data_IF_845674786092
#
_entry.id   IF_845674786092
#
_cell.length_a   1.000
_cell.length_b   1.000
_cell.length_c   1.000
_cell.angle_alpha   90.00
_cell.angle_beta   90.00
_cell.angle_gamma   90.00
#
_symmetry.space_group_name_H-M   'P 1'
#
loop_
_entity.id
_entity.type
_entity.pdbx_description
1 polymer ?
#
# COMPACT_ATOMS: atom_id res chain seq x y z
N UNK A 1 -7.89 -32.18 0.09
CA UNK A 1 -6.26 -31.21 0.14
C UNK A 1 -5.55 -32.05 0.58
N UNK A 2 -4.48 -32.37 0.28
CA UNK A 2 -3.43 -33.03 1.31
C UNK A 2 -3.29 -32.77 2.47
N UNK A 3 -2.47 -33.03 2.93
CA UNK A 3 -1.18 -32.51 4.47
C UNK A 3 -0.57 -31.37 3.82
N UNK A 4 0.26 -31.31 3.02
CA UNK A 4 1.04 -30.82 2.05
C UNK A 4 0.55 -29.15 1.84
N UNK A 5 -0.90 -29.07 0.92
CA UNK A 5 -1.76 -28.28 0.54
C UNK A 5 -2.26 -27.54 1.54
N UNK A 6 -3.11 -28.50 2.82
CA UNK A 6 -3.36 -27.30 3.98
C UNK A 6 -1.98 -26.38 4.57
N UNK A 7 -1.14 -27.13 4.77
CA UNK A 7 -0.23 -26.14 5.72
C UNK A 7 0.20 -25.00 4.38
N UNK A 8 0.39 -25.23 3.05
CA UNK A 8 0.89 -23.84 2.57
C UNK A 8 -0.78 -23.27 2.36
N UNK A 9 -1.62 -23.73 2.07
CA UNK A 9 -2.88 -22.60 2.18
C UNK A 9 -2.55 -21.92 3.62
N UNK A 10 -2.29 -22.47 4.78
CA UNK A 10 -1.99 -21.56 6.17
C UNK A 10 -1.04 -20.40 6.02
N UNK A 11 0.13 -20.92 5.64
CA UNK A 11 1.24 -19.94 5.59
C UNK A 11 0.62 -18.87 4.74
N UNK A 12 0.09 -19.07 3.38
CA UNK A 12 -0.45 -18.17 2.75
C UNK A 12 -1.40 -17.36 3.45
N UNK A 13 -2.35 -18.16 3.77
CA UNK A 13 -3.65 -16.92 4.45
C UNK A 13 -2.93 -15.98 5.63
N UNK A 14 -2.20 -16.48 6.29
CA UNK A 14 -0.93 -16.11 7.47
C UNK A 14 -0.35 -14.66 6.92
N UNK A 15 0.10 -15.08 5.71
CA UNK A 15 1.20 -14.70 5.33
C UNK A 15 0.00 -13.22 4.15
N UNK A 16 -1.46 -13.09 3.90
CA UNK A 16 -2.19 -12.27 3.41
C UNK A 16 -3.18 -11.66 4.89
N UNK A 17 -2.68 -12.37 6.07
CA UNK A 17 -3.19 -11.60 7.08
C UNK A 17 -4.65 -12.16 7.19
N UNK A 18 -4.92 -12.58 6.68
CA UNK A 18 -6.46 -13.30 6.60
C UNK A 18 -6.94 -15.06 7.21
N UNK A 19 -8.07 -14.96 7.55
CA UNK A 19 -8.65 -16.46 8.32
C UNK A 19 -8.24 -17.41 6.68
N UNK A 20 -7.89 -18.27 6.95
CA UNK A 20 -7.92 -19.51 5.89
C UNK A 20 -9.50 -19.35 4.88
N UNK A 21 -10.76 -18.85 5.76
CA UNK A 21 -11.98 -19.33 4.87
C UNK A 21 -12.04 -17.75 4.22
N UNK A 22 -11.69 -16.90 4.82
CA UNK A 22 -11.59 -15.51 3.89
C UNK A 22 -10.18 -15.93 2.81
N UNK A 23 -9.33 -16.37 2.94
CA UNK A 23 -8.52 -16.64 1.77
C UNK A 23 -8.97 -17.17 0.85
N UNK A 24 -9.73 -18.49 1.12
CA UNK A 24 -10.57 -19.31 0.39
C UNK A 24 -11.51 -18.60 -0.69
N UNK A 25 -12.48 -17.52 -0.17
CA UNK A 25 -13.46 -17.34 -0.56
C UNK A 25 -12.65 -15.91 -1.63
N UNK A 26 -12.09 -15.40 -0.84
CA UNK A 26 -11.13 -14.50 -2.05
C UNK A 26 -10.61 -15.03 -3.48
N UNK A 27 -9.99 -16.35 -3.22
CA UNK A 27 -9.51 -17.00 -4.51
C UNK A 27 -10.85 -16.89 -5.23
N UNK A 28 -11.93 -17.86 -5.01
CA UNK A 28 -13.09 -18.21 -5.44
C UNK A 28 -13.56 -16.78 -5.97
N UNK A 29 -13.58 -15.89 -5.56
CA UNK A 29 -13.98 -14.54 -5.74
C UNK A 29 -12.77 -13.94 -7.23
N UNK A 30 -11.66 -14.98 -7.83
CA UNK A 30 -11.37 -14.48 -8.52
C UNK A 30 -9.64 -13.44 -8.21
N UNK A 31 -9.96 -13.05 -6.68
CA UNK A 31 -8.79 -12.45 -6.16
C UNK A 31 -7.49 -13.08 -6.14
N UNK A 32 -6.41 -12.88 -6.48
CA UNK A 32 -4.96 -13.34 -5.65
C UNK A 32 -4.59 -12.48 -4.21
N UNK A 33 -4.81 -12.83 -3.12
CA UNK A 33 -4.04 -12.46 -1.88
C UNK A 33 -2.98 -12.45 -2.12
N UNK A 34 -2.51 -11.40 -2.01
CA UNK A 34 -0.64 -10.99 -2.08
C UNK A 34 -0.62 -10.80 -0.29
N UNK A 35 0.75 -10.96 0.28
CA UNK A 35 1.14 -11.05 1.54
C UNK A 35 1.47 -9.54 2.12
N UNK A 36 0.84 -9.43 3.14
CA UNK A 36 0.45 -8.12 3.97
C UNK A 36 2.22 -7.71 3.88
N UNK A 37 2.03 -6.26 3.41
CA UNK A 37 3.52 -5.62 3.49
C UNK A 37 4.16 -5.75 4.20
N UNK A 38 5.58 -5.92 4.54
CA UNK A 38 6.52 -5.64 5.84
C UNK A 38 6.50 -4.75 6.52
N UNK A 39 6.52 -5.14 7.84
CA UNK A 39 6.64 -4.15 8.81
C UNK A 39 7.54 -2.68 9.13
N UNK A 40 7.94 -2.81 7.74
CA UNK A 40 9.12 -1.92 7.51
C UNK A 40 8.46 -1.20 6.82
N UNK A 41 7.49 -0.92 5.94
CA UNK A 41 6.53 0.02 5.08
C UNK A 41 6.05 0.63 5.91
N UNK A 42 5.65 0.31 7.66
CA UNK A 42 4.40 1.33 8.12
C UNK A 42 5.34 1.70 8.86
N UNK A 43 6.63 1.75 8.91
CA UNK A 43 7.78 2.50 10.10
C UNK A 43 8.08 3.61 8.52
N UNK A 44 7.80 3.38 7.30
CA UNK A 44 8.53 4.22 6.17
C UNK A 44 6.86 5.65 6.20
N UNK A 45 5.97 4.82 6.11
CA UNK A 45 4.63 5.42 6.17
C UNK A 45 4.73 6.53 7.25
N UNK A 46 5.03 6.35 8.60
CA UNK A 46 5.04 6.78 9.84
C UNK A 46 5.76 8.01 9.83
N UNK A 47 6.88 7.70 9.06
CA UNK A 47 7.82 9.44 8.73
C UNK A 47 7.36 9.96 7.81
N UNK A 48 7.22 9.68 6.58
CA UNK A 48 6.23 10.03 5.90
C UNK A 48 5.07 11.32 6.41
N UNK A 49 4.45 11.07 7.12
CA UNK A 49 3.34 11.83 7.72
C UNK A 49 3.90 12.43 8.68
N UNK A 50 5.31 12.32 9.64
CA UNK A 50 5.62 13.10 10.56
C UNK A 50 6.33 14.19 9.35
N UNK A 51 7.08 13.66 8.85
CA UNK A 51 7.93 14.49 7.39
C UNK A 51 6.69 15.79 7.02
N UNK A 52 5.65 15.34 6.30
CA UNK A 52 4.17 16.46 6.38
C UNK A 52 3.70 16.83 7.36
N UNK A 53 3.02 16.59 8.67
CA UNK A 53 3.17 17.41 9.87
C UNK A 53 4.42 18.49 9.97
N UNK A 54 5.85 18.32 9.88
CA UNK A 54 6.79 19.41 10.15
C UNK A 54 6.64 20.38 9.11
N UNK A 55 6.30 19.66 7.71
CA UNK A 55 6.02 20.76 6.80
C UNK A 55 5.08 21.80 6.58
N UNK A 56 3.80 21.34 7.08
CA UNK A 56 2.51 22.16 7.57
C UNK A 56 2.75 23.28 8.51
N UNK A 57 3.51 22.78 9.62
CA UNK A 57 3.88 24.13 10.42
C UNK A 57 4.65 24.46 10.39
N UNK A 58 5.72 24.24 9.25
CA UNK A 58 6.58 25.55 8.70
C UNK A 58 5.60 26.50 7.58
N UNK A 59 5.14 25.79 7.21
CA UNK A 59 4.09 26.84 6.06
C UNK A 59 3.48 28.14 6.56
N UNK A 60 2.51 27.11 8.24
CA UNK A 60 1.52 27.97 8.76
C UNK A 60 2.65 29.14 9.30
N UNK A 61 3.75 28.98 9.85
CA UNK A 61 4.89 29.74 10.31
C UNK A 61 4.77 30.95 9.43
N UNK A 62 5.87 30.84 8.54
CA UNK A 62 5.90 31.42 7.16
C UNK A 62 4.62 32.30 6.75
N UNK A 63 3.44 31.67 6.60
CA UNK A 63 2.17 32.29 6.52
C UNK A 63 2.09 33.69 7.34
N UNK A 64 2.09 33.33 8.67
CA UNK A 64 2.29 34.69 9.64
C UNK A 64 3.58 35.25 9.68
N UNK A 65 4.25 34.79 9.01
CA UNK A 65 5.52 35.91 8.78
C UNK A 65 5.04 36.94 7.59
N UNK A 66 4.36 36.61 6.54
CA UNK A 66 4.46 37.10 5.45
C UNK A 66 4.26 36.29 4.10
N UNK A 67 5.47 35.62 3.84
CA UNK A 67 5.97 35.92 2.80
C UNK A 67 5.75 33.29 2.89
N UNK A 68 4.33 33.13 1.69
CA UNK A 68 4.08 32.28 1.51
C UNK A 68 3.31 32.12 0.56
N UNK A 69 2.94 31.75 -0.72
CA UNK A 69 2.32 31.25 -1.66
C UNK A 69 1.66 30.03 -0.99
N UNK A 70 0.79 30.14 0.13
CA UNK A 70 -0.17 29.41 0.54
C UNK A 70 -1.56 28.32 0.01
N UNK A 71 -1.47 28.91 -1.54
CA UNK A 71 -2.23 27.75 -2.38
C UNK A 71 -1.30 26.88 -3.19
N UNK A 72 -0.27 27.24 -3.29
CA UNK A 72 0.26 26.80 -3.71
C UNK A 72 0.97 25.48 -2.93
N UNK A 73 1.50 25.79 -1.56
CA UNK A 73 1.69 25.07 -0.61
C UNK A 73 0.90 23.85 0.10
N UNK A 74 -0.52 24.37 0.28
CA UNK A 74 -1.69 23.56 0.75
C UNK A 74 -2.17 22.76 -0.99
N UNK A 75 -1.95 23.07 -1.77
CA UNK A 75 -1.89 21.86 -3.15
C UNK A 75 -1.33 20.92 -3.24
N UNK A 76 -0.04 20.88 -2.61
CA UNK A 76 1.37 19.87 -2.32
C UNK A 76 1.03 19.60 -1.13
N UNK A 77 1.05 19.74 -0.25
CA UNK A 77 1.03 18.95 0.96
C UNK A 77 -0.30 18.66 0.73
N UNK A 78 -1.33 18.44 0.35
CA UNK A 78 -2.65 17.90 -0.32
C UNK A 78 -2.21 16.87 -1.04
N UNK A 79 -1.90 16.36 -2.11
CA UNK A 79 -0.86 16.19 -3.19
C UNK A 79 -0.18 14.83 -2.40
N UNK A 80 0.71 15.21 -1.38
CA UNK A 80 1.84 14.47 -1.23
C UNK A 80 0.81 13.18 -0.23
N UNK A 81 -0.02 13.90 0.84
CA UNK A 81 -1.17 12.90 2.05
C UNK A 81 -2.26 12.06 0.88
N UNK A 82 -2.45 12.52 0.25
CA UNK A 82 -3.08 11.63 -0.84
C UNK A 82 -2.31 10.48 -1.39
N UNK A 83 -1.10 10.48 -1.46
CA UNK A 83 -0.23 9.76 -2.33
C UNK A 83 0.16 8.65 -1.11
N UNK A 84 0.12 9.37 0.03
CA UNK A 84 0.31 8.42 1.51
C UNK A 84 -0.46 7.86 2.08
N UNK A 85 -1.65 8.38 1.86
CA UNK A 85 -3.22 7.22 2.03
C UNK A 85 -3.93 6.68 1.06
N UNK A 86 -3.28 6.81 0.00
CA UNK A 86 -3.60 5.93 -1.28
C UNK A 86 -2.32 4.59 -0.70
N UNK A 87 -0.89 4.50 -0.68
CA UNK A 87 -0.36 3.77 -0.07
C UNK A 87 -0.69 3.11 0.86
N UNK A 88 -0.92 3.73 2.20
CA UNK A 88 -1.17 2.88 2.90
C UNK A 88 -2.73 2.22 2.96
N UNK A 89 -4.00 2.78 2.37
CA UNK A 89 -4.83 1.62 2.07
C UNK A 89 -4.65 0.33 0.96
N UNK A 90 -3.62 1.13 0.20
CA UNK A 90 -3.50 0.01 -1.04
C UNK A 90 -2.37 -1.83 -0.10
N UNK A 91 -1.86 -1.18 0.99
CA UNK A 91 -0.85 -1.87 2.29
C UNK A 91 -2.54 -2.65 2.98
N UNK A 92 -3.00 -1.76 3.44
CA UNK A 92 -4.54 -2.49 4.00
C UNK A 92 -5.11 -3.49 3.42
N UNK A 93 -5.46 -3.43 2.19
CA UNK A 93 -6.43 -4.14 1.22
C UNK A 93 -5.70 -5.10 0.82
N UNK A 94 -3.87 -5.51 1.18
CA UNK A 94 -3.78 -6.82 0.87
C UNK A 94 -3.18 -6.50 -0.74
N UNK A 95 -1.17 -5.74 -0.54
CA UNK A 95 -0.92 -6.23 -1.41
C UNK A 95 -0.95 -5.23 -3.07
N UNK A 96 0.28 -4.32 -3.01
CA UNK A 96 1.07 -3.71 -4.05
C UNK A 96 0.19 -4.31 -5.36
N UNK A 97 -1.02 -3.70 -6.25
CA UNK A 97 -1.07 -3.67 -7.56
C UNK A 97 0.12 -2.37 -8.11
N UNK A 98 1.02 -2.60 -8.53
CA UNK A 98 2.06 -2.07 -9.33
C UNK A 98 2.06 -2.81 -10.78
N UNK A 99 1.24 -1.32 -11.99
CA UNK A 99 1.40 -1.81 -12.89
C UNK A 99 2.11 -2.83 -14.04
N UNK A 100 1.05 -2.62 -15.01
CA UNK A 100 0.92 -4.32 -15.81
C UNK A 100 2.11 -3.91 -16.62
N UNK A 101 3.36 -5.36 -16.46
CA UNK A 101 4.60 -5.13 -17.21
C UNK A 101 4.10 -6.26 -18.56
N UNK A 102 3.40 -5.85 -19.62
CA UNK A 102 3.09 -6.83 -20.85
C UNK A 102 4.85 -6.90 -20.76
N UNK A 103 5.30 -7.93 -20.48
CA UNK A 103 5.76 -9.23 -21.48
C UNK A 103 6.19 -10.50 -20.39
N UNK A 104 5.48 -11.18 -21.35
CA UNK A 104 6.29 -12.54 -20.94
C UNK A 104 5.72 -13.59 -22.05
N UNK A 105 6.46 -13.51 -23.13
CA UNK A 105 6.04 -14.13 -24.36
C UNK A 105 5.56 -15.47 -24.29
N UNK A 106 4.31 -15.47 -25.31
CA UNK A 106 3.69 -17.28 -25.73
C UNK A 106 4.58 -17.42 -27.05
N UNK A 107 5.58 -18.29 -25.57
CA UNK A 107 5.99 -20.13 -26.76
C UNK A 107 5.15 -21.16 -26.44
N UNK A 108 4.19 -21.48 -27.60
CA UNK A 108 3.20 -22.13 -27.47
C UNK A 108 4.08 -23.69 -27.66
N UNK A 109 4.27 -24.52 -27.17
CA UNK A 109 4.91 -25.91 -27.19
C UNK A 109 3.84 -26.55 -28.50
N UNK A 110 4.43 -27.62 -29.23
CA UNK A 110 4.36 -28.06 -30.33
C UNK A 110 2.70 -28.43 -30.81
#
# INVERSE_FOLDING_TARGET
MNDAELKRLDEWSAAANMSRSNYIRQLIAGFQPVAFPPVEYRQVIDELQHIGINMNQLATKAHSLGFIDEPEYRRNATRMWRVVAELSAQLARGGIKIGGNKNLERKKPP
#
